data_IF_492704676669
#
_entry.id   IF_492704676669
#
_cell.length_a   1.000
_cell.length_b   1.000
_cell.length_c   1.000
_cell.angle_alpha   90.00
_cell.angle_beta   90.00
_cell.angle_gamma   90.00
#
_symmetry.space_group_name_H-M   'P 1'
#
loop_
_entity.id
_entity.type
_entity.pdbx_description
1 polymer ?
#
# COMPACT_ATOMS: atom_id res chain seq x y z
N UNK A 1 -29.13 -12.69 17.72
CA UNK A 1 -28.62 -13.81 17.94
C UNK A 1 -27.35 -14.83 16.81
N UNK A 2 -28.38 -14.36 16.06
CA UNK A 2 -27.51 -15.81 14.83
C UNK A 2 -26.84 -14.80 14.30
N UNK A 3 -27.19 -13.75 13.98
CA UNK A 3 -25.74 -12.72 13.31
C UNK A 3 -24.81 -12.34 14.04
N UNK A 4 -24.80 -12.44 15.67
CA UNK A 4 -23.41 -12.97 16.57
C UNK A 4 -22.76 -14.02 16.27
N UNK A 5 -23.53 -14.89 15.72
CA UNK A 5 -22.74 -16.54 15.52
C UNK A 5 -22.10 -16.58 14.36
N UNK A 6 -22.87 -16.06 13.19
CA UNK A 6 -22.49 -15.95 12.20
C UNK A 6 -20.72 -15.06 12.20
N UNK A 7 -21.25 -14.12 12.60
CA UNK A 7 -19.73 -12.79 12.95
C UNK A 7 -18.64 -13.72 13.30
N UNK A 8 -18.75 -14.35 14.43
CA UNK A 8 -17.45 -14.99 15.47
C UNK A 8 -16.92 -16.03 14.45
N UNK A 9 -18.12 -16.70 13.85
CA UNK A 9 -17.70 -17.90 13.15
C UNK A 9 -16.84 -17.69 11.64
N UNK A 10 -17.00 -16.40 11.14
CA UNK A 10 -16.42 -16.21 10.06
C UNK A 10 -15.56 -15.02 10.26
N UNK A 11 -15.08 -14.30 11.05
CA UNK A 11 -14.22 -13.53 11.55
C UNK A 11 -13.46 -13.56 12.76
N UNK A 12 -13.78 -14.61 13.41
CA UNK A 12 -13.00 -14.31 14.57
C UNK A 12 -12.46 -15.88 14.63
N UNK A 13 -13.50 -17.21 14.76
CA UNK A 13 -12.83 -18.22 15.37
C UNK A 13 -11.96 -18.89 13.72
N UNK A 14 -10.94 -19.58 14.45
CA UNK A 14 -10.52 -20.37 13.85
C UNK A 14 -10.25 -21.83 13.86
N UNK A 15 -10.16 -22.93 13.02
CA UNK A 15 -9.93 -24.28 12.69
C UNK A 15 -8.98 -24.96 14.08
N UNK A 16 -7.53 -24.27 14.33
CA UNK A 16 -6.65 -24.52 14.94
C UNK A 16 -6.50 -23.41 16.03
N UNK A 17 -7.69 -22.83 16.59
CA UNK A 17 -7.50 -22.58 18.03
C UNK A 17 -7.83 -23.40 19.21
N UNK A 18 -8.33 -24.46 18.67
CA UNK A 18 -8.64 -25.50 20.15
C UNK A 18 -7.46 -26.43 20.34
N UNK A 19 -6.19 -26.00 19.57
CA UNK A 19 -5.11 -26.70 19.94
C UNK A 19 -4.36 -25.87 20.78
N UNK A 20 -4.15 -25.10 21.26
CA UNK A 20 -3.39 -24.17 21.66
C UNK A 20 -3.28 -24.18 23.17
N UNK A 21 -2.76 -25.59 23.93
CA UNK A 21 -2.96 -25.29 25.55
C UNK A 21 -1.93 -24.06 25.77
N UNK A 22 -2.45 -22.79 25.96
CA UNK A 22 -1.59 -21.71 26.48
C UNK A 22 -2.60 -21.45 27.96
N UNK A 23 -1.73 -20.72 28.65
CA UNK A 23 -2.14 -20.13 29.97
C UNK A 23 -3.03 -19.05 30.13
N UNK A 24 -2.71 -18.48 28.83
CA UNK A 24 -3.87 -17.20 28.38
C UNK A 24 -5.58 -17.62 28.31
N UNK A 25 -6.27 -16.76 28.89
CA UNK A 25 -7.74 -16.88 28.07
C UNK A 25 -7.92 -16.89 26.97
N UNK A 26 -9.30 -17.45 26.22
CA UNK A 26 -9.18 -17.73 24.38
C UNK A 26 -9.32 -16.11 24.22
N UNK A 27 -10.45 -15.47 25.18
CA UNK A 27 -10.66 -14.12 24.36
C UNK A 27 -9.45 -13.49 24.52
N UNK A 28 -8.99 -13.23 25.15
CA UNK A 28 -7.48 -12.57 25.25
C UNK A 28 -6.39 -12.80 23.93
N UNK A 29 -6.84 -14.19 23.36
CA UNK A 29 -5.39 -14.52 22.92
C UNK A 29 -5.91 -14.42 21.23
N UNK A 30 -7.21 -14.46 21.34
CA UNK A 30 -7.95 -14.99 19.86
C UNK A 30 -8.62 -13.41 19.42
N UNK A 31 -9.58 -13.53 21.14
CA UNK A 31 -11.54 -12.55 20.04
C UNK A 31 -10.63 -11.55 20.48
N UNK A 32 -10.63 -11.10 21.46
CA UNK A 32 -10.20 -9.36 21.07
C UNK A 32 -8.84 -8.57 20.32
N UNK A 33 -8.08 -9.80 19.40
CA UNK A 33 -6.95 -9.06 18.58
C UNK A 33 -7.58 -8.82 17.58
N UNK A 34 -8.47 -10.05 17.04
CA UNK A 34 -9.32 -10.38 15.67
C UNK A 34 -10.79 -9.69 15.74
N UNK A 35 -11.48 -9.22 16.85
CA UNK A 35 -12.38 -8.34 16.68
C UNK A 35 -12.09 -6.93 16.92
N UNK A 36 -10.61 -6.43 17.53
CA UNK A 36 -10.37 -5.14 17.38
C UNK A 36 -9.70 -4.68 15.97
N UNK A 37 -8.96 -6.08 15.07
CA UNK A 37 -8.55 -6.15 13.73
C UNK A 37 -9.76 -5.62 12.61
N UNK A 38 -10.25 -6.50 12.97
CA UNK A 38 -12.32 -6.30 12.37
C UNK A 38 -12.95 -4.76 12.28
N UNK A 39 -12.52 -4.30 13.51
CA UNK A 39 -13.42 -3.22 13.55
C UNK A 39 -11.97 -2.08 12.46
N UNK A 40 -10.66 -1.93 12.88
CA UNK A 40 -9.86 -1.17 12.58
C UNK A 40 -9.88 -1.33 11.26
N UNK A 41 -10.30 -2.60 10.44
CA UNK A 41 -10.67 -2.48 8.87
C UNK A 41 -11.47 -1.89 8.50
N UNK A 42 -13.13 -1.97 9.24
CA UNK A 42 -13.99 -1.47 9.07
C UNK A 42 -14.15 0.32 8.91
N UNK A 43 -13.33 0.55 9.50
CA UNK A 43 -12.99 2.34 10.18
C UNK A 43 -11.52 2.78 9.12
N UNK A 44 -11.59 1.77 8.40
CA UNK A 44 -10.20 2.43 7.07
C UNK A 44 -8.88 2.70 8.07
N UNK A 45 -8.93 1.99 9.41
CA UNK A 45 -7.80 2.47 9.88
C UNK A 45 -5.84 1.44 9.62
N UNK A 46 -6.44 0.00 9.08
CA UNK A 46 -5.45 -0.58 8.56
C UNK A 46 -5.30 -0.41 6.85
N UNK A 47 -3.88 -0.38 6.75
CA UNK A 47 -3.54 -0.06 5.12
C UNK A 47 -3.93 -1.37 3.90
N UNK A 48 -4.48 -0.81 2.91
CA UNK A 48 -5.39 -1.51 2.42
C UNK A 48 -4.44 -3.07 2.08
N UNK A 49 -3.16 -2.28 1.70
CA UNK A 49 -2.21 -4.22 1.20
C UNK A 49 -1.92 -4.74 2.57
N UNK A 50 -1.95 -4.27 3.76
CA UNK A 50 -1.26 -4.99 4.62
C UNK A 50 -3.08 -6.44 5.01
N UNK A 51 -4.40 -5.64 4.82
CA UNK A 51 -5.88 -6.18 4.41
C UNK A 51 -5.62 -7.44 3.61
N UNK A 52 -4.74 -7.25 2.57
CA UNK A 52 -4.71 -8.18 1.07
C UNK A 52 -3.80 -8.93 2.20
N UNK A 53 -2.70 -8.53 2.39
CA UNK A 53 -1.61 -10.03 3.00
C UNK A 53 -2.51 -10.68 4.06
N UNK A 54 -2.64 -10.33 5.10
CA UNK A 54 -3.35 -10.61 6.38
C UNK A 54 -4.50 -11.51 5.92
N UNK A 55 -5.21 -11.43 4.61
CA UNK A 55 -5.80 -12.32 4.15
C UNK A 55 -5.53 -13.58 3.36
N UNK A 56 -4.51 -13.20 2.66
CA UNK A 56 -4.08 -14.36 2.30
C UNK A 56 -3.07 -15.25 3.31
N UNK A 57 -2.50 -14.86 4.11
CA UNK A 57 -1.60 -15.20 5.12
C UNK A 57 -2.87 -16.50 5.66
N UNK A 58 -4.26 -15.99 5.85
CA UNK A 58 -5.15 -16.73 6.72
C UNK A 58 -5.39 -17.70 5.83
N UNK A 59 -5.68 -16.98 4.27
CA UNK A 59 -5.67 -18.77 3.47
C UNK A 59 -4.78 -19.68 3.52
N UNK A 60 -3.29 -18.97 3.15
CA UNK A 60 -2.54 -20.16 3.02
C UNK A 60 -2.55 -21.02 4.13
N UNK A 61 -2.76 -20.31 5.67
CA UNK A 61 -2.49 -20.99 7.38
C UNK A 61 -4.26 -22.19 7.00
N UNK A 62 -4.95 -21.86 6.28
CA UNK A 62 -6.61 -22.56 6.64
C UNK A 62 -6.08 -23.90 5.62
N UNK A 63 -5.11 -23.57 4.35
CA UNK A 63 -4.50 -24.84 3.15
C UNK A 63 -3.65 -25.44 3.59
N UNK A 64 -2.61 -25.16 4.75
CA UNK A 64 -1.54 -25.96 5.20
C UNK A 64 -1.99 -26.68 5.87
N UNK A 65 -2.69 -25.94 7.29
CA UNK A 65 -3.78 -26.79 8.34
C UNK A 65 -4.72 -27.91 8.00
N UNK A 66 -5.34 -27.95 6.44
CA UNK A 66 -6.08 -28.70 6.40
C UNK A 66 -5.50 -30.12 5.43
N UNK A 67 -4.40 -29.73 5.33
CA UNK A 67 -3.15 -30.58 4.40
C UNK A 67 -2.96 -31.49 5.54
N UNK A 68 -2.35 -30.45 7.23
CA UNK A 68 -1.82 -31.28 8.00
C UNK A 68 -3.37 -32.32 8.45
N UNK A 69 -4.18 -32.50 8.81
CA UNK A 69 -5.23 -32.68 8.99
C UNK A 69 -5.57 -33.86 8.38
N UNK A 70 -5.40 -33.96 6.87
CA UNK A 70 -5.37 -34.59 6.37
C UNK A 70 -4.28 -36.02 6.56
N UNK A 71 -2.92 -35.10 6.76
CA UNK A 71 -1.87 -36.27 6.24
C UNK A 71 -1.89 -37.00 8.05
N UNK A 72 -2.12 -36.08 9.52
CA UNK A 72 -2.56 -36.83 10.65
C UNK A 72 -3.69 -37.78 10.66
N UNK A 73 -4.80 -37.82 9.74
CA UNK A 73 -6.13 -38.75 9.56
C UNK A 73 -5.54 -40.03 8.50
N UNK A 74 -4.69 -39.72 8.00
CA UNK A 74 -4.06 -40.51 7.31
C UNK A 74 -3.22 -41.94 7.88
N UNK A 75 -2.33 -41.08 8.85
CA UNK A 75 -1.38 -41.61 9.63
C UNK A 75 -1.86 -42.56 10.29
N UNK A 76 -2.98 -42.05 11.52
CA UNK A 76 -4.12 -42.82 12.16
C UNK A 76 -4.46 -44.07 11.69
N UNK A 77 -5.14 -44.16 10.53
CA UNK A 77 -5.52 -44.76 9.84
C UNK A 77 -4.14 -46.11 9.66
N UNK A 78 -3.22 -46.04 9.46
CA UNK A 78 -1.99 -46.99 8.62
C UNK A 78 -1.52 -47.44 10.20
N UNK A 79 -1.55 -48.93 10.45
CA UNK A 79 -1.09 -50.16 11.84
C UNK A 79 -0.19 -50.69 11.56
N UNK A 80 0.84 -49.74 10.49
CA UNK A 80 2.20 -50.57 10.60
C UNK A 80 3.18 -50.13 9.90
N UNK A 81 4.18 -49.77 11.18
CA UNK A 81 5.72 -49.24 11.36
C UNK A 81 6.34 -49.76 9.62
N UNK A 82 6.31 -48.52 8.87
CA UNK A 82 7.04 -48.34 7.52
C UNK A 82 7.75 -47.20 7.24
N UNK A 83 8.76 -47.66 6.30
CA UNK A 83 9.47 -46.59 5.76
C UNK A 83 8.56 -45.00 5.01
N UNK A 84 7.03 -45.71 4.86
CA UNK A 84 6.21 -44.75 4.73
C UNK A 84 5.54 -44.04 5.27
N UNK A 85 5.40 -44.00 6.67
CA UNK A 85 5.11 -43.69 7.77
C UNK A 85 6.18 -42.96 8.29
N UNK A 86 7.42 -43.39 8.33
CA UNK A 86 8.64 -41.76 8.32
C UNK A 86 8.82 -40.78 7.65
N UNK A 87 8.50 -41.07 6.16
CA UNK A 87 8.33 -40.14 5.32
C UNK A 87 7.30 -39.58 5.62
N UNK A 88 6.44 -39.59 5.79
CA UNK A 88 5.01 -38.78 6.34
C UNK A 88 5.07 -38.00 7.49
N UNK A 89 5.67 -38.83 8.76
CA UNK A 89 6.37 -37.79 10.06
C UNK A 89 7.16 -36.63 9.59
N UNK A 90 7.63 -36.89 8.75
CA UNK A 90 8.93 -35.40 8.20
C UNK A 90 8.40 -34.56 7.51
N UNK A 91 7.03 -34.81 7.21
CA UNK A 91 6.21 -34.23 6.16
C UNK A 91 5.52 -33.00 7.45
N UNK A 92 4.50 -34.01 8.00
CA UNK A 92 3.94 -33.19 9.20
C UNK A 92 4.98 -32.40 10.38
N UNK A 93 6.29 -32.90 10.00
CA UNK A 93 6.84 -31.77 10.82
C UNK A 93 7.03 -30.42 9.92
N UNK A 94 7.30 -30.91 8.82
CA UNK A 94 7.69 -29.24 7.99
C UNK A 94 6.44 -28.99 7.71
N UNK A 95 4.63 -29.26 7.70
CA UNK A 95 3.96 -28.83 7.75
C UNK A 95 3.36 -27.74 9.28
N UNK A 96 3.67 -28.45 10.26
CA UNK A 96 3.56 -28.08 11.50
C UNK A 96 4.30 -26.72 11.48
N UNK A 97 5.71 -26.75 11.44
CA UNK A 97 6.47 -25.18 11.32
C UNK A 97 6.23 -24.61 10.65
N UNK A 98 5.62 -24.46 9.26
CA UNK A 98 5.11 -23.81 8.30
C UNK A 98 4.06 -22.80 9.33
N UNK A 99 2.76 -23.75 9.60
CA UNK A 99 1.64 -23.73 9.96
C UNK A 99 2.04 -22.41 11.16
N UNK A 100 3.18 -22.77 12.10
CA UNK A 100 3.32 -21.86 13.14
C UNK A 100 4.10 -20.60 12.94
N UNK A 101 5.03 -20.75 11.76
CA UNK A 101 5.46 -19.22 11.15
C UNK A 101 4.02 -18.62 10.83
N UNK A 102 3.22 -19.07 10.16
CA UNK A 102 2.02 -18.38 9.66
C UNK A 102 1.51 -17.87 10.36
N UNK A 103 0.83 -19.03 11.68
CA UNK A 103 0.22 -18.31 12.71
C UNK A 103 1.00 -16.73 13.38
N UNK A 104 2.33 -17.17 13.58
CA UNK A 104 2.93 -16.00 13.98
C UNK A 104 2.65 -14.60 13.33
N UNK A 105 2.84 -14.98 12.11
CA UNK A 105 2.91 -13.63 10.67
C UNK A 105 1.67 -13.36 11.63
N UNK A 106 0.51 -14.20 11.61
CA UNK A 106 -1.13 -13.64 11.94
C UNK A 106 -1.15 -12.69 13.31
N UNK A 107 -0.87 -13.29 13.96
CA UNK A 107 -0.17 -12.41 15.80
C UNK A 107 0.19 -11.29 15.67
N UNK A 108 1.32 -11.08 14.65
CA UNK A 108 1.97 -9.74 14.46
C UNK A 108 0.88 -8.81 13.67
N UNK A 109 -0.08 -9.36 13.07
CA UNK A 109 -1.06 -8.02 12.26
C UNK A 109 -2.63 -8.05 13.40
N UNK A 110 -3.00 -9.07 13.56
CA UNK A 110 -3.84 -9.09 14.68
C UNK A 110 -3.47 -8.09 15.95
N UNK A 111 -2.00 -7.87 16.61
CA UNK A 111 -1.81 -6.71 17.57
C UNK A 111 -1.58 -5.42 16.85
N UNK A 112 -2.35 -4.21 17.42
CA UNK A 112 -2.31 -3.01 16.93
C UNK A 112 -0.89 -2.14 17.14
N UNK A 113 -0.19 -2.53 18.14
CA UNK A 113 1.16 -1.83 17.77
C UNK A 113 2.25 -3.06 17.10
N UNK A 114 1.88 -4.34 17.30
CA UNK A 114 3.10 -4.82 15.90
C UNK A 114 2.95 -4.36 14.55
N UNK A 115 1.64 -4.98 14.02
CA UNK A 115 1.33 -3.89 13.37
C UNK A 115 1.84 -2.80 12.67
N UNK A 116 1.68 -1.67 13.60
CA UNK A 116 2.19 -0.35 13.50
C UNK A 116 3.70 -0.72 12.67
N UNK A 117 4.24 -1.40 13.90
CA UNK A 117 5.64 -1.73 13.17
C UNK A 117 6.23 -2.30 12.05
N UNK A 118 5.59 -3.55 12.00
CA UNK A 118 5.86 -4.08 10.39
C UNK A 118 5.10 -4.18 9.03
N UNK A 119 3.70 -3.14 9.29
CA UNK A 119 3.31 -2.37 8.33
C UNK A 119 4.56 -1.47 7.69
N UNK A 120 4.50 -0.83 8.42
CA UNK A 120 5.99 0.19 7.61
C UNK A 120 7.17 -0.68 7.13
N UNK A 121 7.48 -1.69 7.61
CA UNK A 121 8.39 -2.16 6.50
C UNK A 121 8.34 -2.99 5.26
N UNK A 122 7.18 -3.46 5.41
CA UNK A 122 6.68 -4.10 3.99
C UNK A 122 5.74 -3.48 2.95
N UNK A 123 5.23 -2.08 3.28
CA UNK A 123 4.59 -1.38 2.58
C UNK A 123 5.32 -0.30 1.58
N UNK A 124 6.91 -0.57 1.40
CA UNK A 124 8.18 -0.04 0.60
C UNK A 124 8.12 -1.10 -0.40
N UNK A 125 7.68 -1.93 -1.12
CA UNK A 125 8.15 -3.21 -2.25
C UNK A 125 7.42 -2.47 -2.75
N UNK A 126 7.49 -0.88 -3.33
CA UNK A 126 7.21 -0.01 -4.70
C UNK A 126 8.67 -0.31 -5.75
N UNK A 127 8.37 -1.23 -6.64
CA UNK A 127 9.67 -1.49 -7.60
C UNK A 127 9.20 -0.29 -8.47
N UNK A 128 10.93 0.11 -8.80
CA UNK A 128 10.79 1.31 -9.75
C UNK A 128 10.80 0.66 -11.17
N UNK A 129 9.99 1.32 -11.93
CA UNK A 129 9.51 0.01 -13.43
C UNK A 129 10.78 0.82 -14.20
N UNK A 130 11.91 1.93 -13.74
CA UNK A 130 13.21 2.11 -14.52
C UNK A 130 12.73 3.02 -15.97
N UNK A 131 14.19 2.86 -16.56
CA UNK A 131 13.69 3.25 -18.55
C UNK A 131 12.85 2.58 -18.70
N UNK A 132 11.90 3.11 -19.50
CA UNK A 132 10.79 2.96 -20.43
C UNK A 132 11.64 2.19 -21.89
N UNK A 133 11.17 0.71 -22.04
CA UNK A 133 11.55 -0.13 -23.26
C UNK A 133 12.06 1.18 -24.61
N UNK A 134 11.30 1.64 -24.82
CA UNK A 134 11.87 2.62 -26.31
C UNK A 134 12.47 3.88 -25.84
N UNK A 135 12.84 4.22 -24.52
CA UNK A 135 14.36 5.06 -23.99
C UNK A 135 13.51 6.57 -24.10
N UNK A 136 12.15 6.68 -24.49
CA UNK A 136 11.23 7.98 -24.67
C UNK A 136 10.70 8.31 -23.36
N UNK A 137 10.77 9.96 -23.12
CA UNK A 137 10.33 10.54 -21.82
C UNK A 137 8.80 10.87 -22.28
N UNK A 138 8.07 10.54 -21.41
CA UNK A 138 6.39 10.71 -21.79
C UNK A 138 5.91 11.75 -20.25
N UNK A 139 5.36 12.93 -21.11
CA UNK A 139 4.79 13.84 -20.59
C UNK A 139 2.93 13.70 -20.41
N UNK A 140 2.83 13.47 -18.86
CA UNK A 140 1.85 12.91 -18.81
C UNK A 140 0.59 14.02 -17.92
N UNK A 141 -0.37 14.59 -19.45
CA UNK A 141 -1.42 15.35 -18.53
C UNK A 141 -2.65 14.85 -17.95
N UNK A 142 -2.36 15.55 -16.68
CA UNK A 142 -3.90 14.99 -15.53
C UNK A 142 -4.82 16.41 -15.54
N UNK A 143 -5.93 16.22 -15.85
CA UNK A 143 -7.20 16.47 -15.80
C UNK A 143 -8.50 15.96 -16.23
N UNK A 144 -9.61 16.40 -16.00
CA UNK A 144 -10.86 15.71 -15.58
C UNK A 144 -11.59 16.40 -16.68
N UNK A 145 -11.96 17.44 -16.94
CA UNK A 145 -12.32 18.32 -18.15
C UNK A 145 -11.14 19.36 -18.22
N UNK A 146 -11.03 20.03 -19.51
CA UNK A 146 -10.10 20.83 -19.97
C UNK A 146 -10.77 21.82 -20.82
N UNK A 147 -11.27 23.15 -20.69
CA UNK A 147 -10.79 23.93 -21.25
C UNK A 147 -10.14 24.30 -22.55
N UNK A 148 -10.65 25.14 -23.64
CA UNK A 148 -9.85 25.39 -24.83
C UNK A 148 -8.88 25.84 -24.48
N UNK A 149 -8.96 27.34 -24.23
CA UNK A 149 -7.86 28.29 -23.71
C UNK A 149 -6.81 28.06 -22.03
N UNK A 150 -7.45 26.68 -21.39
CA UNK A 150 -6.08 26.28 -20.95
C UNK A 150 -5.42 25.23 -22.13
N UNK A 151 -5.79 24.49 -22.22
CA UNK A 151 -5.06 23.65 -23.26
C UNK A 151 -4.26 24.54 -24.04
N UNK A 152 -4.70 25.47 -24.83
CA UNK A 152 -3.60 26.69 -25.32
C UNK A 152 -2.85 27.21 -24.59
N UNK A 153 -2.97 27.60 -23.29
CA UNK A 153 -1.95 27.85 -22.75
C UNK A 153 -1.09 26.98 -22.28
N UNK A 154 -1.13 25.76 -21.69
CA UNK A 154 -0.69 24.18 -21.76
C UNK A 154 0.62 24.09 -22.92
N UNK A 155 -0.32 23.72 -23.68
CA UNK A 155 0.58 23.35 -25.48
C UNK A 155 1.12 24.77 -25.51
N UNK A 156 1.69 26.38 -25.65
CA UNK A 156 2.38 27.10 -25.67
C UNK A 156 3.08 27.33 -24.74
N UNK A 157 2.99 27.24 -23.64
CA UNK A 157 3.90 27.25 -22.28
C UNK A 157 4.72 25.95 -22.22
N UNK A 158 4.64 25.27 -22.34
CA UNK A 158 5.34 23.94 -22.06
C UNK A 158 5.68 22.73 -22.98
N UNK A 159 5.17 22.96 -24.18
CA UNK A 159 5.12 21.78 -25.68
C UNK A 159 5.75 22.60 -26.86
N UNK A 160 5.15 23.89 -26.74
CA UNK A 160 6.04 24.80 -28.47
C UNK A 160 7.17 25.24 -27.26
N UNK A 161 7.72 24.83 -26.34
CA UNK A 161 9.43 25.96 -26.20
C UNK A 161 10.20 25.38 -26.86
N UNK A 162 11.04 26.37 -28.07
CA UNK A 162 12.26 26.23 -28.54
C UNK A 162 12.22 24.93 -29.62
N UNK A 163 12.97 25.00 -30.37
CA UNK A 163 12.93 24.12 -31.70
C UNK A 163 13.79 22.57 -30.85
N UNK A 164 14.36 22.59 -30.33
CA UNK A 164 15.56 21.58 -29.88
C UNK A 164 15.16 20.26 -28.66
N UNK A 165 13.60 20.00 -28.20
CA UNK A 165 13.21 19.71 -27.60
C UNK A 165 12.99 18.18 -28.54
N UNK A 166 13.47 17.27 -28.43
CA UNK A 166 12.51 15.91 -29.10
C UNK A 166 11.24 15.42 -28.81
N UNK A 167 10.76 14.72 -29.84
CA UNK A 167 9.47 14.87 -30.03
C UNK A 167 8.73 14.18 -28.50
N UNK A 168 8.16 14.66 -27.52
CA UNK A 168 8.01 13.95 -26.35
C UNK A 168 6.48 13.83 -26.60
N UNK A 169 6.12 12.10 -26.25
CA UNK A 169 4.81 11.91 -26.33
C UNK A 169 4.23 12.33 -25.21
N UNK A 170 2.74 12.78 -25.42
CA UNK A 170 1.81 13.01 -24.21
C UNK A 170 0.58 12.00 -24.00
N UNK A 171 0.61 11.90 -22.86
CA UNK A 171 -0.61 11.00 -22.41
C UNK A 171 -1.50 11.63 -21.36
N UNK A 172 -2.63 11.66 -22.02
CA UNK A 172 -4.20 12.45 -20.93
C UNK A 172 -4.31 11.35 -20.10
N UNK A 173 -4.55 11.86 -18.73
CA UNK A 173 -5.15 11.34 -17.45
C UNK A 173 -6.85 11.82 -17.02
N UNK A 174 -7.49 11.18 -16.61
CA UNK A 174 -8.63 11.89 -15.99
C UNK A 174 -8.29 12.06 -14.11
N UNK A 175 -7.45 11.21 -13.79
CA UNK A 175 -7.45 11.29 -12.21
C UNK A 175 -5.62 11.12 -12.51
N UNK A 176 -5.22 11.58 -10.91
CA UNK A 176 -3.83 12.05 -10.77
C UNK A 176 -3.39 10.37 -10.72
N UNK A 177 -3.65 9.32 -9.93
CA UNK A 177 -3.24 8.17 -9.77
C UNK A 177 -3.31 7.58 -11.26
N UNK A 178 -3.93 7.51 -12.12
CA UNK A 178 -3.69 6.81 -13.19
C UNK A 178 -2.85 7.23 -14.09
N UNK A 179 -1.97 8.81 -14.16
CA UNK A 179 -0.63 9.44 -14.18
C UNK A 179 0.22 8.79 -13.58
N UNK A 180 0.44 8.76 -12.22
CA UNK A 180 1.28 8.48 -11.27
C UNK A 180 1.63 7.22 -12.10
N UNK A 181 1.04 6.26 -11.82
CA UNK A 181 0.68 4.32 -11.78
C UNK A 181 1.52 4.10 -13.41
N UNK A 182 1.45 5.40 -14.83
CA UNK A 182 1.44 5.09 -15.76
C UNK A 182 3.40 5.88 -15.69
N UNK A 183 3.59 6.24 -14.57
CA UNK A 183 4.96 6.91 -15.05
C UNK A 183 6.29 5.95 -14.91
N UNK A 184 6.99 6.26 -15.56
CA UNK A 184 8.38 5.63 -15.66
C UNK A 184 9.61 6.76 -15.45
N UNK A 185 10.94 6.18 -15.13
CA UNK A 185 12.64 6.82 -14.58
C UNK A 185 12.47 8.23 -16.04
N UNK A 186 12.52 9.41 -14.98
CA UNK A 186 12.47 10.83 -15.70
C UNK A 186 11.13 11.77 -16.46
N UNK A 187 10.03 10.51 -16.82
CA UNK A 187 8.25 11.47 -16.84
C UNK A 187 7.99 12.32 -15.78
N UNK A 188 7.17 13.12 -16.88
CA UNK A 188 7.28 14.71 -16.28
C UNK A 188 5.10 14.05 -16.38
N UNK A 189 4.59 14.79 -14.59
CA UNK A 189 3.12 14.51 -14.88
C UNK A 189 2.31 15.94 -14.53
N UNK A 190 2.47 16.47 -15.56
CA UNK A 190 1.29 18.33 -15.33
C UNK A 190 -0.04 17.38 -14.89
N UNK A 191 -0.11 18.45 -13.44
CA UNK A 191 -2.01 18.60 -12.81
C UNK A 191 -2.63 19.62 -13.66
N UNK A 192 -3.56 20.15 -14.45
CA UNK A 192 -4.51 21.24 -14.38
C UNK A 192 -5.15 21.48 -13.23
N UNK A 193 -5.51 22.58 -13.14
CA UNK A 193 -6.46 22.93 -11.99
C UNK A 193 -8.08 22.99 -11.97
N UNK A 194 -8.15 22.60 -10.77
CA UNK A 194 -9.08 21.09 -10.50
C UNK A 194 -9.09 20.48 -9.02
N UNK A 195 -10.04 20.11 -8.52
CA UNK A 195 -9.95 19.00 -6.93
C UNK A 195 -10.12 18.15 -7.71
N UNK A 196 -9.40 17.05 -7.43
CA UNK A 196 -8.68 15.75 -7.26
C UNK A 196 -9.34 14.84 -6.13
N UNK A 197 -10.50 14.36 -6.31
CA UNK A 197 -10.39 13.28 -4.93
C UNK A 197 -9.24 11.97 -5.16
N UNK A 198 -8.48 11.09 -4.57
CA UNK A 198 -8.49 9.89 -4.50
C UNK A 198 -8.45 9.13 -3.35
N UNK A 199 -8.53 7.73 -3.29
CA UNK A 199 -8.72 7.06 -2.89
C UNK A 199 -7.68 5.84 -2.82
N UNK A 200 -6.14 5.71 -3.67
CA UNK A 200 -5.41 5.41 -3.17
C UNK A 200 -4.51 6.06 -2.78
N UNK A 201 -3.03 5.39 -2.79
CA UNK A 201 -1.71 5.62 -2.33
C UNK A 201 -1.28 6.34 -3.37
N UNK A 202 -0.52 7.54 -3.74
CA UNK A 202 0.46 7.52 -5.03
C UNK A 202 1.83 6.83 -4.78
N UNK A 203 2.29 5.60 -5.31
CA UNK A 203 3.50 5.40 -4.68
C UNK A 203 4.59 5.75 -6.13
N UNK A 204 5.30 6.02 -5.49
CA UNK A 204 6.39 6.87 -6.61
C UNK A 204 7.80 6.26 -6.49
N UNK A 205 7.90 5.29 -7.34
CA UNK A 205 9.45 4.70 -7.43
C UNK A 205 10.66 4.96 -7.91
N UNK A 206 9.87 5.76 -9.22
CA UNK A 206 11.05 6.05 -10.26
C UNK A 206 11.24 7.99 -9.79
N UNK A 207 12.32 8.50 -10.35
CA UNK A 207 12.32 9.64 -10.47
C UNK A 207 11.82 10.04 -11.08
N UNK A 208 10.62 11.25 -10.84
CA UNK A 208 9.50 11.91 -11.66
C UNK A 208 9.74 13.31 -11.43
N UNK A 209 8.78 13.91 -11.94
CA UNK A 209 8.75 15.23 -11.83
C UNK A 209 7.27 15.80 -11.80
N UNK A 210 6.38 16.11 -10.67
CA UNK A 210 4.93 16.20 -10.47
C UNK A 210 4.66 17.31 -10.46
N UNK A 211 4.07 18.08 -11.51
CA UNK A 211 3.55 19.52 -11.85
C UNK A 211 2.46 20.33 -11.44
N UNK A 212 1.99 20.81 -10.66
CA UNK A 212 0.89 21.52 -10.87
C UNK A 212 0.60 22.81 -12.20
N UNK A 213 0.01 22.94 -12.59
CA UNK A 213 -0.19 24.13 -13.98
C UNK A 213 -1.26 25.18 -13.46
N UNK A 214 -0.53 25.78 -12.45
CA UNK A 214 -1.26 27.49 -12.22
C UNK A 214 -0.72 27.73 -10.53
N UNK A 215 -1.92 28.16 -10.06
CA UNK A 215 -1.30 28.63 -8.57
C UNK A 215 -1.63 27.42 -7.79
N UNK A 216 -1.17 27.16 -6.44
CA UNK A 216 -1.29 26.09 -5.81
C UNK A 216 -2.27 25.86 -5.26
N UNK A 217 -3.45 26.73 -4.97
CA UNK A 217 -4.22 26.97 -4.63
C UNK A 217 -5.70 26.55 -5.20
N UNK A 218 -5.45 26.71 -6.47
CA UNK A 218 -6.26 25.70 -7.82
C UNK A 218 -6.29 24.46 -8.30
N UNK A 219 -5.27 23.92 -7.49
CA UNK A 219 -4.60 22.48 -7.78
C UNK A 219 -4.50 21.27 -6.53
N UNK A 220 -5.96 20.81 -6.12
CA UNK A 220 -6.14 20.59 -4.69
C UNK A 220 -6.25 19.33 -4.99
N UNK A 221 -5.39 18.46 -4.41
CA UNK A 221 -5.57 16.46 -4.71
C UNK A 221 -6.06 16.35 -3.03
N UNK A 222 -7.09 15.77 -2.81
CA UNK A 222 -7.55 15.60 -1.55
C UNK A 222 -7.99 13.87 -1.20
N UNK A 223 -6.91 13.07 -0.86
CA UNK A 223 -6.90 11.82 -0.33
C UNK A 223 -8.64 11.88 0.71
N UNK A 224 -9.35 10.53 0.01
CA UNK A 224 -10.18 9.80 0.67
C UNK A 224 -9.61 8.43 1.24
N UNK A 225 -10.29 8.29 2.70
CA UNK A 225 -9.48 7.20 3.57
C UNK A 225 -8.47 7.15 4.15
N UNK A 226 -8.39 6.52 5.89
CA UNK A 226 -7.81 6.77 6.42
C UNK A 226 -6.72 6.11 7.06
N UNK A 227 -6.49 4.79 6.22
CA UNK A 227 -5.28 3.86 6.48
C UNK A 227 -4.28 3.73 5.71
N UNK A 228 -4.42 4.51 4.40
CA UNK A 228 -3.37 4.23 3.40
C UNK A 228 -2.43 5.63 3.27
N UNK A 229 -1.53 5.31 3.15
CA UNK A 229 -0.78 6.46 2.68
C UNK A 229 -0.76 7.58 1.76
N UNK A 230 -0.49 8.58 1.62
CA UNK A 230 -1.32 10.09 0.78
C UNK A 230 -0.05 9.40 -0.37
N UNK A 231 1.13 9.92 -0.13
CA UNK A 231 2.08 9.75 -1.31
C UNK A 231 3.44 8.78 -0.13
N UNK A 232 4.19 8.25 -1.25
CA UNK A 232 4.95 6.92 -0.84
C UNK A 232 6.55 7.45 -1.82
N UNK A 233 7.36 7.80 -1.34
CA UNK A 233 8.46 8.08 -2.31
C UNK A 233 9.43 7.25 -1.94
N UNK A 234 9.86 6.35 -2.90
CA UNK A 234 11.50 5.39 -2.85
C UNK A 234 12.12 6.05 -4.39
N UNK A 235 11.71 7.01 -4.92
CA UNK A 235 12.84 7.40 -5.31
C UNK A 235 14.00 8.30 -5.81
N UNK A 236 14.78 8.06 -6.69
CA UNK A 236 16.64 8.49 -6.04
C UNK A 236 16.23 9.98 -6.63
N UNK A 237 15.71 10.97 -7.63
CA UNK A 237 15.40 12.33 -6.91
C UNK A 237 13.88 12.50 -7.40
N UNK A 238 13.03 12.86 -6.56
CA UNK A 238 11.65 13.06 -6.87
C UNK A 238 11.06 14.78 -6.96
N UNK A 239 10.61 15.33 -7.51
CA UNK A 239 9.86 16.54 -7.37
C UNK A 239 8.65 16.93 -7.29
N UNK A 240 8.07 17.41 -6.56
CA UNK A 240 6.34 17.97 -6.30
C UNK A 240 6.52 18.95 -6.48
N UNK A 241 5.95 20.04 -7.42
CA UNK A 241 5.79 21.60 -7.13
C UNK A 241 3.88 21.67 -7.45
N UNK A 242 3.37 23.11 -6.75
CA UNK A 242 2.14 23.98 -7.56
C UNK A 242 1.34 23.29 -7.14
N UNK A 243 1.34 22.08 -5.83
CA UNK A 243 0.06 21.41 -5.51
C UNK A 243 -0.12 21.25 -3.92
N UNK A 244 -1.53 21.75 -4.10
CA UNK A 244 -2.00 21.33 -2.65
C UNK A 244 -2.48 19.98 -2.08
N UNK A 245 -2.05 19.13 -1.03
CA UNK A 245 -2.47 18.04 -0.76
C UNK A 245 -3.57 18.30 0.94
N UNK A 246 -4.74 17.82 0.29
CA UNK A 246 -5.38 17.54 1.73
C UNK A 246 -5.57 16.30 1.79
N UNK A 247 -5.39 16.19 3.27
CA UNK A 247 -5.78 14.64 4.26
C UNK A 247 -6.68 14.85 5.12
N UNK A 248 -7.57 14.12 5.25
CA UNK A 248 -8.29 14.27 6.12
C UNK A 248 -8.09 12.00 7.85
N UNK A 249 -8.03 12.13 8.88
CA UNK A 249 -8.08 11.44 9.62
C UNK A 249 -7.19 10.37 9.24
N UNK A 250 -5.79 11.09 8.68
CA UNK A 250 -5.01 10.13 8.34
C UNK A 250 -3.69 9.35 9.52
N UNK A 251 -3.58 8.82 9.55
CA UNK A 251 -2.35 7.64 10.91
C UNK A 251 -1.36 8.49 10.34
N UNK A 252 -1.04 8.37 8.80
CA UNK A 252 0.25 8.14 8.29
C UNK A 252 1.30 9.23 7.87
N UNK A 253 0.33 10.15 7.56
CA UNK A 253 0.61 11.87 7.00
C UNK A 253 0.07 11.62 5.25
N UNK A 254 0.89 12.67 4.49
CA UNK A 254 0.58 13.10 3.54
C UNK A 254 1.65 12.76 2.53
N UNK A 255 2.96 12.81 3.03
CA UNK A 255 4.52 12.59 2.24
C UNK A 255 5.12 11.69 3.15
N UNK A 256 5.36 10.51 2.77
CA UNK A 256 6.58 9.56 3.64
C UNK A 256 7.68 9.44 2.40
N UNK A 257 8.87 9.57 2.67
CA UNK A 257 10.00 9.18 2.07
C UNK A 257 10.84 7.87 2.26
N UNK A 258 10.87 7.01 1.61
CA UNK A 258 11.90 6.13 2.42
C UNK A 258 12.85 5.65 1.96
N UNK A 259 13.71 6.58 1.01
CA UNK A 259 15.06 6.58 0.28
C UNK A 259 14.93 7.98 -0.90
N UNK A 260 16.16 8.06 -0.91
CA UNK A 260 16.30 9.11 -2.19
C UNK A 260 16.30 10.72 -1.71
N UNK A 261 15.95 11.33 -2.51
CA UNK A 261 15.46 12.64 -2.51
C UNK A 261 14.14 12.94 -2.98
N UNK A 262 13.31 13.93 -2.01
CA UNK A 262 12.30 14.69 -2.85
C UNK A 262 12.34 15.93 -2.16
N UNK A 263 11.65 16.75 -3.14
CA UNK A 263 12.07 18.42 -3.20
C UNK A 263 10.35 18.93 -3.54
N UNK A 264 10.00 19.49 -2.62
CA UNK A 264 8.47 20.18 -2.55
C UNK A 264 9.24 21.78 -2.90
N UNK A 265 8.17 22.13 -4.10
CA UNK A 265 8.26 23.75 -4.50
C UNK A 265 7.04 24.09 -4.32
N UNK A 266 6.62 25.38 -3.68
CA UNK A 266 5.61 25.39 -3.73
C UNK A 266 4.19 24.81 -3.48
N UNK A 267 4.44 24.01 -2.82
CA UNK A 267 3.64 22.86 -2.34
C UNK A 267 2.42 23.13 -1.26
N UNK A 268 1.54 23.11 -1.01
CA UNK A 268 0.61 23.07 0.43
C UNK A 268 0.25 22.04 0.85
N UNK A 269 0.42 21.25 2.13
CA UNK A 269 -0.03 20.49 2.64
C UNK A 269 -0.84 20.57 4.06
N UNK A 270 -2.17 20.24 3.91
CA UNK A 270 -3.17 20.28 5.05
C UNK A 270 -3.69 19.39 5.76
N UNK A 271 -2.94 19.05 6.49
CA UNK A 271 -3.14 17.77 7.62
C UNK A 271 -3.44 17.98 8.62
N UNK A 272 -4.40 17.19 9.71
CA UNK A 272 -4.89 17.08 10.81
C UNK A 272 -3.38 16.74 11.65
N UNK A 273 -2.71 15.92 11.45
CA UNK A 273 -1.53 15.11 12.49
C UNK A 273 -0.48 15.33 11.83
N UNK A 274 -0.03 14.17 10.58
CA UNK A 274 1.71 14.30 10.46
C UNK A 274 1.60 15.04 8.39
N UNK A 275 2.39 16.50 8.60
CA UNK A 275 2.44 16.45 7.34
C UNK A 275 3.49 15.62 6.74
N UNK A 276 4.58 15.08 6.82
CA UNK A 276 5.77 14.64 6.01
C UNK A 276 6.55 13.88 7.05
N UNK A 277 7.18 12.62 6.95
CA UNK A 277 7.61 11.88 7.52
C UNK A 277 8.72 11.36 6.68
N UNK A 278 10.06 11.61 7.30
CA UNK A 278 11.49 10.91 6.62
C UNK A 278 12.24 10.13 7.33
N UNK A 279 12.58 9.12 6.42
CA UNK A 279 13.29 7.79 6.96
C UNK A 279 14.73 8.29 6.73
N UNK A 280 15.57 7.46 8.19
CA UNK A 280 16.86 7.77 8.25
C UNK A 280 17.67 8.15 6.95
N UNK A 281 17.32 7.44 5.72
CA UNK A 281 18.12 6.87 4.32
C UNK A 281 17.69 8.00 3.36
N UNK A 282 17.10 8.97 4.32
CA UNK A 282 15.84 9.76 2.82
C UNK A 282 16.50 11.37 3.12
N UNK A 283 16.26 12.34 2.22
CA UNK A 283 16.67 13.63 2.36
C UNK A 283 15.02 14.20 1.33
N UNK A 284 15.04 15.48 2.47
CA UNK A 284 13.68 16.34 1.94
C UNK A 284 14.04 17.43 1.64
N UNK A 285 13.61 18.58 0.83
CA UNK A 285 14.46 19.84 0.55
C UNK A 285 12.73 20.59 0.29
N UNK A 286 12.04 21.59 1.01
CA UNK A 286 11.06 22.35 0.79
C UNK A 286 11.50 23.89 0.67
N UNK A 287 10.86 24.38 -0.68
CA UNK A 287 10.87 25.61 -1.21
C UNK A 287 9.29 26.08 -1.16
N UNK A 288 9.50 27.41 -0.46
CA UNK A 288 8.52 27.91 -0.51
C UNK A 288 8.38 29.60 -1.35
#
# INVERSE_FOLDING_TARGET
>A
AIEHVRFFYQNIWRSWDEEEEDEYDYFVRCVEPRLRLHYDILEDRVPSGLVVDYRNLLSQCEESYQTFLNLRSSLSNCNSDSEQENISMVEGLKLYSEIEQLKQKLKLIENPLLRYVFGYQKNSNIQAKGIRPNGQKVMHVVSSTMMTGLLQSLLRDRLCQEPCKEETEIQFHSDPLSAINACYEGDTVIVCPGHYTVHGTFSIADSIELEGYGLPDDIVIEKRGKGDTFVDCTGVDIKISGIKFIQHDAVEGILIIHRGKTTLENCVLQCETTGVTVRTSAEFLMKN
#
